data_IF_218424679266
#
_entry.id   IF_218424679266
#
_cell.length_a   1.000
_cell.length_b   1.000
_cell.length_c   1.000
_cell.angle_alpha   90.00
_cell.angle_beta   90.00
_cell.angle_gamma   90.00
#
_symmetry.space_group_name_H-M   'P 1'
#
loop_
_entity.id
_entity.type
_entity.pdbx_description
1 polymer ?
#
# COMPACT_ATOMS: atom_id res chain seq x y z
N UNK A 1 3.38 9.97 -5.18
CA UNK A 1 2.75 10.12 -6.34
C UNK A 1 2.13 8.46 -6.65
N UNK A 2 3.24 7.09 -6.18
CA UNK A 2 2.22 5.97 -6.73
C UNK A 2 1.24 5.61 -5.11
N UNK A 3 2.06 4.13 -5.22
CA UNK A 3 1.46 3.34 -4.26
C UNK A 3 2.11 4.10 -2.61
N UNK A 4 1.03 3.23 -1.55
CA UNK A 4 1.07 3.63 -0.43
C UNK A 4 2.15 3.12 0.31
N UNK A 5 3.47 2.46 -0.21
CA UNK A 5 4.49 2.56 0.83
C UNK A 5 5.19 4.04 0.63
N UNK A 6 5.41 4.69 -0.34
CA UNK A 6 5.81 6.22 -0.16
C UNK A 6 6.79 6.34 0.09
N UNK A 7 7.70 5.44 -0.44
CA UNK A 7 9.41 5.26 -0.70
C UNK A 7 9.98 6.96 -0.66
N UNK A 8 10.94 7.32 -0.36
CA UNK A 8 11.87 8.16 0.00
C UNK A 8 12.44 8.57 -1.64
N UNK A 9 12.62 9.80 -1.97
CA UNK A 9 13.37 10.03 -3.02
C UNK A 9 13.58 11.50 -3.18
N UNK A 10 14.71 11.76 -3.82
CA UNK A 10 14.96 13.53 -3.95
C UNK A 10 15.29 13.66 -5.39
N UNK A 11 14.99 14.57 -5.59
CA UNK A 11 15.09 15.18 -6.70
C UNK A 11 15.86 16.46 -6.57
N UNK A 12 17.03 16.12 -8.01
CA UNK A 12 18.10 17.12 -8.22
C UNK A 12 18.00 18.13 -9.33
N UNK A 13 17.75 18.93 -8.80
CA UNK A 13 17.73 19.89 -10.69
C UNK A 13 18.61 21.34 -10.68
N UNK A 14 19.28 21.55 -12.22
CA UNK A 14 19.81 22.15 -12.44
C UNK A 14 19.88 22.94 -13.94
N UNK A 15 20.23 24.21 -14.35
CA UNK A 15 20.08 24.65 -15.09
C UNK A 15 20.87 23.93 -16.50
N UNK A 16 20.22 24.18 -17.46
CA UNK A 16 20.20 23.12 -18.99
C UNK A 16 21.72 22.92 -19.60
N UNK A 17 22.46 24.22 -19.07
CA UNK A 17 23.45 24.80 -20.13
C UNK A 17 24.66 24.13 -18.68
N UNK A 18 24.18 23.57 -17.40
CA UNK A 18 25.53 23.00 -16.54
C UNK A 18 25.71 21.56 -16.56
N UNK A 19 26.39 21.21 -16.06
CA UNK A 19 26.43 19.86 -15.62
C UNK A 19 27.68 19.53 -14.56
N UNK A 20 27.63 18.33 -14.13
CA UNK A 20 28.61 17.69 -13.42
C UNK A 20 29.77 17.13 -14.16
N UNK A 21 31.30 17.05 -13.61
CA UNK A 21 32.10 16.06 -14.63
C UNK A 21 32.15 14.86 -13.74
N UNK A 22 33.17 13.91 -14.19
CA UNK A 22 33.50 12.67 -13.57
C UNK A 22 34.35 12.90 -12.36
N UNK A 23 35.09 13.22 -12.13
CA UNK A 23 36.30 13.54 -11.25
C UNK A 23 35.09 14.02 -9.59
N UNK A 24 35.60 13.24 -9.03
CA UNK A 24 34.93 13.15 -7.03
C UNK A 24 34.29 14.69 -6.75
N UNK A 25 35.28 15.75 -7.15
CA UNK A 25 35.06 17.24 -6.78
C UNK A 25 34.04 17.65 -7.38
N UNK A 26 33.73 17.34 -8.74
CA UNK A 26 32.95 17.69 -9.88
C UNK A 26 31.59 17.16 -9.94
N UNK A 27 31.33 16.56 -8.64
CA UNK A 27 30.12 16.02 -8.97
C UNK A 27 29.33 15.62 -7.45
N UNK A 28 27.81 15.40 -7.36
CA UNK A 28 27.07 15.89 -6.26
C UNK A 28 27.68 14.19 -4.89
N UNK A 29 27.86 13.29 -5.48
CA UNK A 29 28.27 12.49 -5.14
C UNK A 29 29.49 11.70 -4.12
N UNK A 30 30.43 13.18 -4.56
CA UNK A 30 31.58 12.93 -4.14
C UNK A 30 32.73 11.74 -4.46
N UNK A 31 32.39 10.88 -5.45
CA UNK A 31 32.53 9.97 -5.97
C UNK A 31 33.55 9.65 -7.57
N UNK A 32 33.95 9.31 -8.10
CA UNK A 32 35.19 9.05 -9.42
C UNK A 32 33.91 8.30 -10.06
N UNK A 33 33.09 8.94 -11.27
CA UNK A 33 32.42 8.33 -11.93
C UNK A 33 32.96 8.20 -13.24
N UNK A 34 34.25 7.93 -13.61
CA UNK A 34 34.99 7.38 -14.65
C UNK A 34 34.89 5.89 -14.70
N UNK A 35 34.64 5.35 -13.66
CA UNK A 35 34.90 3.87 -12.97
C UNK A 35 33.77 2.89 -12.88
N UNK A 36 33.89 1.98 -13.01
CA UNK A 36 32.58 1.24 -13.04
C UNK A 36 32.13 0.82 -11.48
N UNK A 37 31.10 1.18 -11.28
CA UNK A 37 30.18 1.48 -9.64
C UNK A 37 29.49 -0.02 -9.49
N UNK A 38 30.06 -0.49 -8.29
CA UNK A 38 29.51 -1.54 -7.91
C UNK A 38 28.06 -1.82 -7.55
N UNK A 39 27.68 -3.23 -7.37
CA UNK A 39 26.08 -2.99 -6.80
C UNK A 39 25.69 -2.36 -5.62
N UNK A 40 24.62 -2.13 -6.28
CA UNK A 40 23.43 -0.97 -4.82
C UNK A 40 24.35 0.53 -4.84
N UNK A 41 24.98 1.06 -5.77
CA UNK A 41 25.70 2.04 -5.61
C UNK A 41 25.03 3.19 -5.40
N UNK A 42 24.91 4.33 -4.52
CA UNK A 42 24.44 5.69 -4.66
C UNK A 42 24.71 6.69 -6.36
N UNK A 43 25.76 6.15 -6.94
CA UNK A 43 26.58 6.86 -7.60
C UNK A 43 26.37 6.90 -8.72
N UNK A 44 24.76 6.06 -9.21
CA UNK A 44 23.96 6.07 -10.49
C UNK A 44 22.59 6.08 -10.53
N UNK A 45 22.06 6.41 -11.50
CA UNK A 45 20.59 6.89 -12.03
C UNK A 45 20.24 6.30 -13.32
N UNK A 46 19.05 5.63 -13.47
CA UNK A 46 19.23 4.83 -14.59
C UNK A 46 18.14 6.05 -15.37
N UNK A 47 18.20 6.02 -17.11
CA UNK A 47 17.44 7.21 -18.01
C UNK A 47 16.09 7.52 -17.55
N UNK A 48 15.24 6.76 -17.04
CA UNK A 48 13.71 6.89 -16.58
C UNK A 48 13.59 8.05 -15.26
N UNK A 49 15.11 7.99 -14.87
CA UNK A 49 15.07 9.13 -13.56
C UNK A 49 15.49 10.22 -14.00
N UNK A 50 16.07 10.41 -14.89
CA UNK A 50 16.50 11.74 -15.28
C UNK A 50 15.36 12.38 -17.00
N UNK A 51 14.77 13.61 -16.63
CA UNK A 51 14.37 14.27 -17.76
C UNK A 51 14.73 16.37 -17.49
N UNK A 52 14.53 16.93 -18.38
CA UNK A 52 14.41 18.41 -18.00
C UNK A 52 12.72 18.59 -18.45
N UNK A 53 12.75 19.88 -17.45
CA UNK A 53 11.36 20.00 -16.79
C UNK A 53 11.68 21.43 -16.59
N UNK A 54 10.49 22.37 -16.43
CA UNK A 54 9.93 23.67 -16.20
C UNK A 54 10.23 24.01 -15.00
N UNK A 55 11.35 25.14 -14.15
CA UNK A 55 11.32 25.13 -12.77
C UNK A 55 11.24 26.86 -13.09
N UNK A 56 10.54 27.28 -12.54
CA UNK A 56 10.35 29.05 -12.57
C UNK A 56 10.32 29.58 -14.12
N UNK A 57 9.91 29.09 -14.65
CA UNK A 57 10.03 29.26 -16.39
C UNK A 57 11.57 29.50 -16.86
N UNK A 58 12.05 28.48 -16.35
CA UNK A 58 13.21 28.33 -17.07
C UNK A 58 13.07 26.94 -17.04
N UNK A 59 13.83 25.92 -17.66
CA UNK A 59 14.25 24.52 -18.34
C UNK A 59 15.87 24.26 -17.52
N UNK A 60 14.87 23.00 -16.66
CA UNK A 60 16.14 22.54 -15.91
C UNK A 60 16.05 21.08 -16.21
N UNK A 61 17.88 20.82 -15.96
CA UNK A 61 17.71 19.23 -15.66
C UNK A 61 17.06 18.69 -14.60
N UNK A 62 16.78 17.11 -14.73
CA UNK A 62 15.50 16.85 -13.32
C UNK A 62 16.52 15.43 -13.08
N UNK A 63 16.93 14.75 -11.91
CA UNK A 63 17.14 13.75 -11.09
C UNK A 63 16.23 13.03 -10.52
N UNK A 64 15.26 12.42 -10.42
CA UNK A 64 14.71 11.83 -9.19
C UNK A 64 15.03 10.62 -9.32
N UNK A 65 15.54 10.65 -7.96
CA UNK A 65 16.38 9.40 -7.47
C UNK A 65 16.12 8.37 -5.78
N UNK A 66 16.01 7.70 -5.67
CA UNK A 66 15.52 6.99 -4.25
C UNK A 66 16.85 7.30 -3.45
N UNK A 67 16.34 7.60 -2.08
CA UNK A 67 17.13 7.76 -1.11
C UNK A 67 17.51 7.07 -0.22
N UNK A 68 19.14 6.63 -0.59
CA UNK A 68 19.35 5.53 0.57
C UNK A 68 18.89 5.67 1.62
N UNK A 69 19.01 7.39 2.52
CA UNK A 69 18.99 7.40 4.05
C UNK A 69 17.39 6.92 4.57
N UNK A 70 16.32 7.18 3.26
CA UNK A 70 15.09 6.48 4.17
C UNK A 70 14.85 5.21 4.19
N UNK A 71 14.08 5.11 5.35
CA UNK A 71 13.80 3.86 6.34
C UNK A 71 13.35 3.14 5.76
N UNK A 72 12.18 3.42 5.09
CA UNK A 72 11.09 3.13 4.34
C UNK A 72 11.75 2.35 3.00
N UNK A 73 12.23 2.83 2.52
CA UNK A 73 13.12 1.73 1.29
C UNK A 73 14.51 1.77 1.03
N UNK A 74 15.46 2.14 1.95
CA UNK A 74 16.62 2.09 1.60
C UNK A 74 17.16 2.34 0.94
N UNK A 75 17.05 3.07 -0.10
CA UNK A 75 17.55 3.53 -1.66
C UNK A 75 17.01 2.58 -2.95
N UNK A 76 16.05 1.40 -2.17
CA UNK A 76 15.11 0.59 -3.11
C UNK A 76 14.48 1.95 -4.50
N UNK A 77 14.04 1.74 -5.46
CA UNK A 77 13.03 2.13 -6.31
C UNK A 77 12.32 1.09 -7.06
N UNK A 78 11.15 1.24 -6.92
CA UNK A 78 10.33 0.37 -7.57
C UNK A 78 10.30 0.74 -8.92
N UNK A 79 9.73 -0.46 -9.99
CA UNK A 79 9.52 0.57 -11.33
C UNK A 79 8.57 1.35 -11.83
N UNK A 80 7.96 1.70 -10.42
CA UNK A 80 6.80 2.73 -11.08
C UNK A 80 7.34 4.30 -10.38
N UNK A 81 7.94 3.83 -8.94
CA UNK A 81 8.68 5.40 -8.54
C UNK A 81 9.93 6.18 -9.52
N UNK A 82 10.65 4.76 -9.94
CA UNK A 82 12.08 4.90 -10.61
C UNK A 82 11.68 5.82 -11.81
N UNK A 83 10.30 5.76 -12.62
CA UNK A 83 10.28 6.74 -13.71
C UNK A 83 9.38 7.72 -13.17
N UNK A 84 9.91 8.33 -12.58
CA UNK A 84 8.89 9.83 -11.70
C UNK A 84 9.35 10.36 -12.73
N UNK A 85 10.78 10.80 -13.34
CA UNK A 85 11.31 11.81 -14.13
C UNK A 85 10.47 11.55 -15.18
N UNK A 86 10.66 10.26 -16.29
CA UNK A 86 10.45 10.23 -17.11
C UNK A 86 8.88 10.41 -17.58
N UNK A 87 8.14 10.37 -16.24
CA UNK A 87 6.64 10.35 -16.40
C UNK A 87 6.73 11.98 -15.98
N UNK A 88 7.03 13.18 -16.08
CA UNK A 88 6.92 14.17 -15.93
C UNK A 88 6.75 15.07 -17.26
N UNK A 89 6.35 16.17 -17.21
CA UNK A 89 6.10 16.80 -18.14
C UNK A 89 7.30 17.50 -19.19
N UNK A 90 7.23 17.00 -20.19
CA UNK A 90 8.40 17.84 -21.05
C UNK A 90 8.45 18.44 -22.61
N UNK A 91 8.37 19.54 -23.11
CA UNK A 91 8.42 20.14 -24.23
C UNK A 91 9.86 19.80 -24.80
N UNK A 92 11.28 19.69 -24.14
CA UNK A 92 12.36 19.24 -24.63
C UNK A 92 12.69 18.15 -24.65
N UNK A 93 11.47 17.32 -24.17
CA UNK A 93 12.01 15.68 -24.41
C UNK A 93 10.66 15.24 -24.77
N UNK A 94 9.77 16.03 -25.38
CA UNK A 94 8.86 15.50 -25.44
C UNK A 94 8.01 13.91 -24.64
N UNK A 95 8.09 14.32 -23.54
CA UNK A 95 7.25 13.42 -22.13
C UNK A 95 6.42 14.00 -21.72
N UNK A 96 5.08 12.76 -21.69
CA UNK A 96 3.63 13.46 -21.49
C UNK A 96 3.30 14.52 -22.09
N UNK A 97 3.11 14.94 -23.07
CA UNK A 97 2.69 15.70 -24.00
C UNK A 97 1.00 15.69 -24.25
N UNK A 98 0.04 14.22 -23.44
CA UNK A 98 -1.10 14.47 -23.16
C UNK A 98 -1.41 15.23 -22.37
N UNK A 99 -0.56 15.54 -21.47
CA UNK A 99 -1.18 16.70 -20.17
C UNK A 99 -1.96 17.74 -20.38
N UNK A 100 -3.32 18.18 -19.89
CA UNK A 100 -4.19 19.34 -20.17
C UNK A 100 -3.22 20.17 -19.62
N UNK A 101 -3.09 21.45 -20.58
CA UNK A 101 -2.63 22.78 -20.17
C UNK A 101 -3.54 23.60 -20.59
N UNK A 102 -4.60 23.84 -20.67
CA UNK A 102 -5.72 24.62 -21.22
C UNK A 102 -7.57 23.81 -20.42
N UNK A 103 -8.12 24.87 -20.07
CA UNK A 103 -9.26 24.33 -19.42
C UNK A 103 -10.09 23.90 -21.31
N UNK A 104 -10.80 23.20 -20.96
CA UNK A 104 -11.63 23.00 -22.50
C UNK A 104 -13.16 22.54 -21.91
N UNK A 105 -13.96 22.98 -22.78
CA UNK A 105 -15.16 23.54 -23.00
C UNK A 105 -15.98 22.79 -24.30
N UNK A 106 -16.70 21.34 -24.45
CA UNK A 106 -17.32 21.35 -25.50
C UNK A 106 -18.45 22.29 -25.89
N UNK A 107 -17.58 22.91 -27.41
CA UNK A 107 -18.88 24.24 -28.15
C UNK A 107 -18.34 24.12 -29.54
N UNK A 108 -19.06 24.68 -30.58
CA UNK A 108 -19.32 24.55 -32.18
C UNK A 108 -18.72 23.05 -32.03
N UNK A 109 -19.44 21.91 -31.85
CA UNK A 109 -19.56 20.20 -32.18
C UNK A 109 -17.84 19.61 -31.26
N UNK A 110 -16.90 20.21 -30.99
CA UNK A 110 -15.83 19.69 -30.46
C UNK A 110 -15.40 20.38 -29.16
N UNK A 111 -14.38 19.75 -28.79
CA UNK A 111 -13.39 20.12 -27.57
C UNK A 111 -13.04 21.72 -27.01
N UNK A 112 -12.66 22.44 -26.68
CA UNK A 112 -12.25 23.77 -27.39
C UNK A 112 -11.80 24.31 -26.48
N UNK A 113 -10.33 24.80 -26.55
CA UNK A 113 -9.28 25.48 -25.61
C UNK A 113 -10.24 26.95 -25.17
N UNK A 114 -10.08 27.51 -23.90
CA UNK A 114 -10.42 28.25 -23.06
C UNK A 114 -10.02 28.90 -22.36
N UNK A 115 -10.20 29.89 -22.02
CA UNK A 115 -9.52 30.58 -20.48
C UNK A 115 -10.29 30.20 -18.85
N UNK A 116 -9.70 30.41 -18.09
CA UNK A 116 -9.63 30.07 -16.78
C UNK A 116 -11.67 30.73 -16.49
N UNK A 117 -11.11 32.04 -16.75
CA UNK A 117 -12.83 32.63 -16.17
C UNK A 117 -14.10 31.97 -16.89
N UNK A 118 -13.46 31.94 -18.41
CA UNK A 118 -14.85 31.13 -19.39
C UNK A 118 -15.42 29.98 -18.30
N UNK A 119 -14.30 29.20 -18.75
CA UNK A 119 -14.59 27.95 -18.07
C UNK A 119 -15.24 27.89 -16.63
N UNK A 120 -14.63 28.45 -15.93
CA UNK A 120 -15.53 28.73 -14.69
C UNK A 120 -16.97 29.04 -14.21
N UNK A 121 -17.14 30.57 -15.03
CA UNK A 121 -18.02 30.77 -15.37
C UNK A 121 -18.96 29.97 -15.34
N UNK A 122 -19.09 29.12 -16.83
CA UNK A 122 -20.02 28.15 -17.32
C UNK A 122 -20.36 27.16 -16.22
N UNK A 123 -19.34 26.52 -15.75
CA UNK A 123 -19.92 25.12 -14.92
C UNK A 123 -20.08 26.04 -13.62
N UNK A 124 -20.20 26.86 -12.97
CA UNK A 124 -20.97 27.95 -11.64
C UNK A 124 -22.37 27.95 -12.06
N UNK A 125 -22.18 28.77 -13.24
CA UNK A 125 -23.82 28.66 -13.82
C UNK A 125 -24.35 27.55 -14.14
N UNK A 126 -24.20 26.70 -14.23
CA UNK A 126 -25.15 25.81 -14.50
C UNK A 126 -25.17 24.54 -13.20
N UNK A 127 -24.12 24.78 -12.26
CA UNK A 127 -23.87 24.15 -11.38
C UNK A 127 -25.28 24.93 -10.22
N UNK A 128 -25.33 26.13 -10.27
CA UNK A 128 -26.40 27.09 -9.61
C UNK A 128 -27.45 26.68 -10.11
N UNK A 129 -27.76 26.95 -11.73
CA UNK A 129 -28.88 26.41 -11.85
C UNK A 129 -29.50 25.11 -11.09
N UNK A 130 -28.73 23.63 -11.22
CA UNK A 130 -29.27 22.62 -11.57
C UNK A 130 -29.57 22.79 -9.42
N UNK A 131 -29.05 23.49 -8.67
CA UNK A 131 -28.87 23.40 -7.59
C UNK A 131 -30.37 24.41 -6.89
N UNK A 132 -30.12 25.40 -7.55
CA UNK A 132 -32.12 25.80 -7.61
C UNK A 132 -33.26 25.51 -7.77
N UNK A 133 -32.85 24.49 -9.26
CA UNK A 133 -34.16 24.05 -9.36
C UNK A 133 -34.09 22.53 -8.62
N UNK A 134 -33.19 21.40 -8.69
CA UNK A 134 -33.21 20.50 -8.30
C UNK A 134 -32.64 20.02 -6.36
N UNK A 135 -32.26 21.53 -5.53
CA UNK A 135 -31.32 21.34 -4.77
C UNK A 135 -30.08 20.58 -5.29
N UNK A 136 -29.31 20.69 -3.92
CA UNK A 136 -27.76 20.07 -3.77
C UNK A 136 -28.14 18.58 -3.57
N UNK A 137 -29.21 17.98 -3.94
CA UNK A 137 -29.51 16.45 -4.11
C UNK A 137 -29.09 16.05 -5.71
N UNK A 138 -29.38 17.29 -6.61
CA UNK A 138 -29.12 17.46 -8.29
C UNK A 138 -27.96 17.27 -8.63
N UNK A 139 -26.62 17.68 -7.63
CA UNK A 139 -25.29 17.67 -8.06
C UNK A 139 -24.76 16.37 -7.57
N UNK A 140 -24.58 15.79 -8.50
CA UNK A 140 -23.17 14.69 -8.53
C UNK A 140 -22.16 15.07 -8.03
N UNK A 141 -20.78 14.13 -7.37
CA UNK A 141 -19.32 14.24 -7.22
C UNK A 141 -18.49 12.94 -7.34
N UNK A 142 -18.08 12.87 -8.08
CA UNK A 142 -17.01 11.80 -7.99
C UNK A 142 -15.43 12.36 -7.66
N UNK A 143 -14.85 12.08 -6.66
CA UNK A 143 -13.48 12.71 -6.02
C UNK A 143 -12.41 11.69 -5.54
N UNK A 144 -11.30 12.13 -5.97
CA UNK A 144 -10.15 11.21 -4.59
C UNK A 144 -10.84 11.52 -3.55
N UNK A 145 -10.21 10.40 -2.70
CA UNK A 145 -10.27 10.61 -1.13
C UNK A 145 -8.40 10.06 -0.62
N UNK A 146 -7.62 9.71 -1.45
CA UNK A 146 -6.48 9.11 -1.00
C UNK A 146 -5.50 10.26 -1.08
N UNK A 147 -4.18 9.69 -0.56
CA UNK A 147 -2.84 10.82 -0.75
C UNK A 147 -2.12 10.25 -1.73
N UNK A 148 -0.85 11.18 -2.19
CA UNK A 148 -0.19 11.19 -2.88
C UNK A 148 -0.20 11.84 -4.45
N UNK A 149 0.23 11.68 -5.98
CA UNK A 149 -0.42 12.40 -6.56
C UNK A 149 -1.97 12.15 -7.15
N UNK A 150 -2.51 13.55 -6.88
CA UNK A 150 -4.00 13.10 -7.77
C UNK A 150 -4.78 13.35 -6.38
N UNK A 151 -4.21 13.66 -5.17
CA UNK A 151 -5.28 13.60 -3.31
C UNK A 151 -4.02 14.18 -2.67
N UNK A 152 -3.91 14.22 -1.66
CA UNK A 152 -3.24 14.32 -0.24
C UNK A 152 -3.62 14.95 0.82
N UNK A 153 -3.63 16.03 1.44
CA UNK A 153 -4.15 16.88 2.82
C UNK A 153 -4.72 17.80 2.11
N UNK A 154 -3.81 18.90 1.52
CA UNK A 154 -4.01 20.08 0.66
C UNK A 154 -5.48 19.89 -0.31
N UNK A 155 -5.32 18.67 -1.07
CA UNK A 155 -6.65 18.75 -2.22
C UNK A 155 -7.76 18.17 -1.08
N UNK A 156 -7.72 17.05 -0.80
CA UNK A 156 -8.95 16.15 0.07
C UNK A 156 -9.41 17.36 0.66
N UNK A 157 -8.74 18.75 1.52
CA UNK A 157 -9.47 19.61 1.81
C UNK A 157 -10.27 20.36 1.51
N UNK A 158 -9.49 20.78 0.18
CA UNK A 158 -10.18 21.45 -0.70
C UNK A 158 -11.29 20.87 -1.02
N UNK A 159 -11.34 20.14 -1.74
CA UNK A 159 -12.76 19.04 -2.22
C UNK A 159 -13.79 19.01 -1.51
N UNK A 160 -13.63 18.45 -0.76
CA UNK A 160 -14.03 18.22 0.86
C UNK A 160 -14.97 19.74 1.62
N UNK A 161 -13.93 20.56 1.38
CA UNK A 161 -14.39 22.19 2.01
C UNK A 161 -15.70 22.32 0.91
N UNK A 162 -14.91 22.15 -0.25
CA UNK A 162 -16.22 22.68 -1.04
C UNK A 162 -17.70 22.35 -0.96
N UNK A 163 -17.46 20.66 -1.24
CA UNK A 163 -18.71 20.12 -1.13
C UNK A 163 -19.28 19.68 0.12
N UNK A 164 -18.66 19.91 1.52
CA UNK A 164 -19.32 19.62 2.49
C UNK A 164 -19.28 20.55 3.78
N UNK A 165 -18.46 21.44 3.65
CA UNK A 165 -18.36 22.78 4.21
C UNK A 165 -19.46 23.69 3.58
N UNK A 166 -18.98 24.28 2.12
CA UNK A 166 -19.70 25.38 1.14
C UNK A 166 -21.02 24.45 1.17
N UNK A 167 -20.92 23.27 0.61
CA UNK A 167 -22.24 22.48 0.03
C UNK A 167 -22.41 21.60 1.41
N UNK A 168 -23.82 20.72 1.34
CA UNK A 168 -23.82 19.25 2.03
C UNK A 168 -24.17 18.01 0.91
N UNK A 169 -23.43 18.43 0.39
CA UNK A 169 -23.49 17.17 -1.28
C UNK A 169 -24.03 15.69 -0.65
N UNK A 170 -24.89 14.90 -0.65
CA UNK A 170 -25.03 13.49 -0.57
C UNK A 170 -24.74 12.29 -1.30
N UNK A 171 -24.86 13.03 -2.61
CA UNK A 171 -24.45 12.38 -3.86
C UNK A 171 -23.58 12.14 -4.28
N UNK A 172 -22.29 11.57 -3.47
CA UNK A 172 -20.49 11.77 -3.84
C UNK A 172 -20.51 10.17 -3.72
N UNK A 173 -19.84 9.92 -4.42
CA UNK A 173 -19.09 8.59 -4.35
C UNK A 173 -17.59 9.07 -4.63
N UNK A 174 -16.56 7.72 -4.72
CA UNK A 174 -14.99 8.08 -4.04
C UNK A 174 -14.61 7.13 -5.49
N UNK A 175 -13.16 7.46 -5.67
CA UNK A 175 -12.73 6.76 -6.77
C UNK A 175 -12.73 5.83 -7.12
N UNK A 176 -12.58 4.75 -6.37
CA UNK A 176 -12.40 3.56 -6.29
C UNK A 176 -14.14 2.59 -5.44
N UNK A 177 -14.84 3.47 -4.77
CA UNK A 177 -15.82 2.83 -4.90
C UNK A 177 -17.22 4.00 -4.95
N UNK A 178 -18.51 3.02 -5.05
CA UNK A 178 -19.24 4.09 -5.76
C UNK A 178 -20.32 4.79 -4.80
N UNK A 179 -20.00 4.71 -3.74
CA UNK A 179 -20.79 5.67 -2.87
C UNK A 179 -19.34 6.40 -1.67
N UNK A 180 -19.81 7.39 -0.71
CA UNK A 180 -19.19 7.84 0.42
C UNK A 180 -18.95 7.22 1.57
N UNK A 181 -18.10 5.98 1.57
CA UNK A 181 -18.46 5.12 2.23
C UNK A 181 -16.93 4.63 2.94
N UNK A 182 -16.14 3.85 3.56
CA UNK A 182 -15.17 3.13 4.21
C UNK A 182 -15.00 1.69 3.36
N UNK A 183 -13.67 1.65 3.12
CA UNK A 183 -13.15 0.32 2.89
C UNK A 183 -13.14 -0.92 3.72
N UNK A 184 -13.32 -0.33 5.30
CA UNK A 184 -12.80 -1.16 6.38
C UNK A 184 -13.88 -0.47 7.35
N UNK A 185 -15.09 -0.69 7.20
CA UNK A 185 -16.21 -0.39 7.95
C UNK A 185 -15.58 -1.42 9.52
N UNK A 186 -15.91 -2.61 9.13
CA UNK A 186 -16.28 -3.62 10.18
C UNK A 186 -15.07 -3.19 11.56
N UNK A 187 -13.16 -2.93 11.07
CA UNK A 187 -12.44 -3.01 12.09
C UNK A 187 -12.29 -1.43 12.32
N UNK A 188 -12.88 -0.57 11.95
CA UNK A 188 -13.38 0.83 12.68
C UNK A 188 -14.19 0.67 13.72
N UNK A 189 -15.28 -0.03 13.48
CA UNK A 189 -16.85 -0.04 14.21
C UNK A 189 -16.06 -1.23 15.85
N UNK A 190 -15.12 -1.89 15.48
CA UNK A 190 -14.25 -2.57 16.25
C UNK A 190 -13.25 -1.94 17.11
N UNK A 191 -13.07 -0.81 16.79
CA UNK A 191 -12.00 0.31 17.41
C UNK A 191 -10.62 0.41 17.10
N UNK A 192 -9.96 -0.82 16.13
CA UNK A 192 -9.46 -0.39 15.24
C UNK A 192 -8.79 -0.11 13.94
N UNK A 193 -8.17 1.30 13.75
CA UNK A 193 -8.12 1.94 12.68
C UNK A 193 -6.95 0.82 11.61
N UNK A 194 -7.14 0.68 10.97
CA UNK A 194 -6.49 -0.25 9.66
C UNK A 194 -4.88 0.04 9.41
N UNK A 195 -4.46 0.91 9.74
CA UNK A 195 -3.24 1.64 9.71
C UNK A 195 -2.30 1.48 11.40
N UNK A 196 -2.67 0.52 11.85
CA UNK A 196 -1.94 0.19 13.34
C UNK A 196 -1.26 0.25 14.34
N UNK A 197 -0.02 -0.55 12.79
CA UNK A 197 1.44 -1.22 12.92
C UNK A 197 2.56 -0.41 12.26
N UNK A 198 3.72 -0.45 12.48
CA UNK A 198 4.90 -0.29 11.63
C UNK A 198 5.43 -1.08 11.11
N UNK A 199 5.95 -0.94 9.57
CA UNK A 199 6.64 -1.27 8.89
C UNK A 199 7.57 -2.44 9.33
N UNK A 200 8.14 -1.70 10.67
CA UNK A 200 9.45 -2.90 11.44
C UNK A 200 8.41 -4.12 11.85
N UNK A 201 7.48 -4.18 12.18
CA UNK A 201 6.90 -5.38 12.79
C UNK A 201 6.81 -6.17 11.74
N UNK A 202 6.97 -6.47 10.76
CA UNK A 202 7.02 -7.06 9.33
C UNK A 202 8.42 -7.38 9.28
N UNK A 203 9.41 -7.01 10.28
CA UNK A 203 11.24 -7.25 10.26
C UNK A 203 10.58 -8.29 11.60
N UNK A 204 10.09 -8.02 12.47
CA UNK A 204 9.64 -8.61 13.77
C UNK A 204 9.07 -9.57 14.07
N UNK A 205 7.88 -9.71 13.29
CA UNK A 205 6.66 -11.20 13.08
C UNK A 205 7.66 -12.67 13.23
N UNK A 206 6.91 -13.71 13.79
CA UNK A 206 7.10 -14.78 14.12
C UNK A 206 6.50 -15.36 12.68
N UNK A 207 5.51 -14.83 12.82
CA UNK A 207 4.29 -15.11 11.22
C UNK A 207 4.26 -13.81 10.70
N UNK A 208 3.93 -13.83 9.26
CA UNK A 208 3.05 -12.89 8.56
C UNK A 208 2.16 -13.82 7.97
N UNK A 209 1.02 -13.10 7.79
CA UNK A 209 -0.22 -13.57 7.42
C UNK A 209 -0.65 -12.85 6.53
N UNK A 210 -0.92 -12.89 4.99
CA UNK A 210 -1.18 -12.28 4.16
C UNK A 210 -2.25 -12.49 3.07
N UNK A 211 -3.30 -11.65 3.33
CA UNK A 211 -4.81 -11.81 2.87
C UNK A 211 -4.48 -11.15 1.69
N UNK A 212 -5.10 -11.93 0.58
CA UNK A 212 -5.65 -10.79 -0.53
C UNK A 212 -4.38 -10.23 -1.26
N UNK A 213 -3.01 -10.34 -1.08
CA UNK A 213 -1.90 -9.21 -1.46
C UNK A 213 -1.08 -9.78 -2.24
N UNK A 214 -0.39 -8.90 -3.34
CA UNK A 214 0.30 -9.39 -3.97
C UNK A 214 1.45 -8.63 -3.77
N UNK A 215 2.10 -8.57 -2.35
CA UNK A 215 2.92 -7.76 -2.33
C UNK A 215 3.72 -7.00 -2.59
N UNK A 216 4.77 -8.45 -3.66
CA UNK A 216 5.51 -8.09 -4.17
C UNK A 216 5.38 -7.21 -5.44
N UNK A 217 4.56 -7.26 -5.95
CA UNK A 217 3.77 -6.25 -7.22
C UNK A 217 3.10 -4.71 -6.82
N UNK A 218 2.50 -5.03 -5.73
CA UNK A 218 1.92 -4.25 -5.52
C UNK A 218 2.01 -3.47 -4.18
N UNK A 219 2.89 -3.98 -3.34
CA UNK A 219 3.72 -2.81 -2.07
C UNK A 219 5.33 -3.13 -2.25
N UNK A 220 5.97 -2.92 -3.41
CA UNK A 220 7.26 -3.97 -4.08
C UNK A 220 8.58 -4.01 -2.14
N UNK A 221 8.64 -2.49 -2.07
CA UNK A 221 9.58 -2.21 -1.49
C UNK A 221 9.11 -2.09 -0.17
N UNK A 222 7.61 -2.35 0.31
CA UNK A 222 7.51 -3.34 2.03
C UNK A 222 7.95 -4.53 2.04
N UNK A 223 7.54 -4.89 0.77
CA UNK A 223 7.75 -6.28 0.79
C UNK A 223 9.20 -6.46 1.04
N UNK A 224 9.90 -5.81 -0.07
CA UNK A 224 11.38 -6.12 -0.09
C UNK A 224 11.92 -5.42 0.62
N UNK A 225 12.07 -4.57 1.61
CA UNK A 225 12.79 -4.25 2.46
C UNK A 225 12.83 -4.35 3.93
N UNK A 226 11.55 -4.80 4.01
CA UNK A 226 10.97 -5.34 5.18
C UNK A 226 10.46 -6.34 5.84
N UNK A 227 9.79 -7.75 4.82
CA UNK A 227 9.25 -8.88 4.52
C UNK A 227 10.51 -9.62 4.42
N UNK A 228 11.02 -9.61 3.47
CA UNK A 228 11.92 -10.18 2.88
C UNK A 228 13.63 -10.01 3.97
N UNK A 229 13.93 -9.26 4.53
CA UNK A 229 14.90 -9.72 5.77
C UNK A 229 14.25 -10.66 6.57
N UNK A 230 13.25 -10.67 7.47
CA UNK A 230 12.57 -11.47 8.07
C UNK A 230 12.51 -12.89 7.93
N UNK A 231 12.13 -13.35 6.27
CA UNK A 231 12.16 -14.56 5.97
C UNK A 231 13.55 -15.29 5.20
N UNK A 232 14.28 -13.96 5.02
CA UNK A 232 15.89 -14.78 4.83
C UNK A 232 16.43 -14.97 6.01
N UNK A 233 15.42 -14.05 7.35
CA UNK A 233 16.50 -14.35 9.11
C UNK A 233 17.36 -13.59 9.27
N UNK A 234 17.29 -12.22 8.35
CA UNK A 234 18.56 -10.95 8.24
C UNK A 234 18.16 -10.03 9.75
N UNK A 235 16.87 -10.41 10.12
CA UNK A 235 15.98 -9.40 11.04
C UNK A 235 16.31 -10.38 12.57
N UNK A 236 17.04 -11.67 12.57
CA UNK A 236 17.20 -12.29 13.52
C UNK A 236 17.49 -11.20 14.94
N UNK A 237 18.95 -10.68 14.36
CA UNK A 237 19.54 -9.80 15.87
C UNK A 237 18.83 -9.26 16.44
N UNK A 238 17.76 -8.30 15.53
CA UNK A 238 17.04 -7.40 15.62
C UNK A 238 16.14 -7.89 16.55
N UNK A 239 15.55 -9.10 16.74
CA UNK A 239 14.54 -9.78 17.28
C UNK A 239 14.78 -10.29 18.38
N UNK A 240 16.13 -10.81 18.53
CA UNK A 240 16.69 -11.03 19.74
C UNK A 240 16.93 -9.78 20.63
N UNK A 241 17.34 -8.45 20.39
CA UNK A 241 17.61 -7.50 21.06
C UNK A 241 16.49 -6.86 21.68
N UNK A 242 15.14 -6.83 20.55
CA UNK A 242 13.51 -6.39 20.95
C UNK A 242 13.34 -7.25 21.80
N UNK A 243 13.37 -8.61 21.86
CA UNK A 243 12.53 -9.82 22.74
C UNK A 243 13.00 -10.40 24.25
N UNK A 244 14.61 -10.09 23.87
CA UNK A 244 15.71 -10.18 25.48
C UNK A 244 15.39 -11.79 24.93
N UNK A 245 14.59 -12.75 26.03
CA UNK A 245 15.12 -14.10 26.12
C UNK A 245 14.05 -14.78 25.33
N UNK A 246 12.93 -14.13 24.65
CA UNK A 246 11.82 -14.72 24.26
C UNK A 246 12.84 -15.75 23.16
N UNK A 247 12.20 -16.83 22.20
CA UNK A 247 12.36 -17.63 21.52
C UNK A 247 12.48 -17.19 20.11
N UNK A 248 13.42 -16.99 18.94
CA UNK A 248 13.24 -16.21 18.10
C UNK A 248 13.50 -16.91 16.67
N UNK A 249 12.99 -17.10 15.39
CA UNK A 249 13.39 -17.51 14.60
C UNK A 249 12.96 -16.87 13.28
N UNK A 250 13.51 -17.09 11.89
CA UNK A 250 12.93 -16.21 10.80
C UNK A 250 11.28 -16.54 10.42
N UNK A 251 10.94 -16.07 10.05
CA UNK A 251 9.35 -16.03 9.76
C UNK A 251 9.30 -16.91 8.96
N UNK A 252 7.82 -17.65 9.11
CA UNK A 252 7.06 -18.18 8.47
C UNK A 252 6.18 -17.13 7.79
N UNK A 253 6.18 -17.52 6.90
CA UNK A 253 4.56 -16.68 6.08
C UNK A 253 3.14 -17.80 5.34
N UNK A 254 2.24 -17.34 5.65
CA UNK A 254 0.66 -17.73 5.33
C UNK A 254 0.46 -16.59 4.30
N UNK A 255 0.01 -17.61 3.21
CA UNK A 255 -0.66 -16.52 2.17
C UNK A 255 -1.87 -16.86 1.36
N UNK A 256 -2.91 -16.29 1.45
CA UNK A 256 -4.25 -16.62 1.49
C UNK A 256 -4.66 -15.72 0.44
N UNK A 257 -4.43 -16.52 -0.68
CA UNK A 257 -4.58 -16.25 -2.30
C UNK A 257 -5.40 -17.54 -2.89
N UNK A 258 -6.24 -17.36 -3.92
CA UNK A 258 -6.63 -18.25 -4.79
C UNK A 258 -6.15 -18.22 -6.12
N UNK A 259 -5.37 -17.45 -6.25
CA UNK A 259 -4.03 -17.12 -7.16
C UNK A 259 -2.53 -17.78 -6.79
N UNK A 260 -1.90 -18.94 -7.20
CA UNK A 260 -0.51 -18.31 -6.76
C UNK A 260 0.19 -17.31 -7.98
N UNK A 261 0.79 -16.40 -7.02
CA UNK A 261 1.28 -15.11 -7.52
C UNK A 261 2.99 -15.16 -7.32
N UNK A 262 3.46 -13.91 -8.27
CA UNK A 262 5.05 -13.42 -7.85
C UNK A 262 5.14 -13.86 -6.34
N UNK A 263 4.54 -13.17 -5.48
CA UNK A 263 4.75 -13.14 -3.95
C UNK A 263 4.70 -14.54 -3.83
N UNK A 264 3.92 -15.46 -3.88
CA UNK A 264 4.31 -16.74 -3.44
C UNK A 264 5.48 -17.42 -3.49
N UNK A 265 5.54 -17.60 -5.20
CA UNK A 265 7.15 -17.59 -5.72
C UNK A 265 8.31 -17.12 -5.03
N UNK A 266 8.23 -15.64 -4.79
CA UNK A 266 9.05 -14.94 -4.05
C UNK A 266 9.74 -15.54 -2.70
N UNK A 267 8.35 -15.61 -1.59
CA UNK A 267 8.30 -16.17 -0.33
C UNK A 267 8.71 -17.00 -0.51
N UNK A 268 8.98 -18.26 -1.73
CA UNK A 268 9.27 -19.63 -1.14
C UNK A 268 11.02 -19.66 -1.64
N UNK A 269 11.60 -18.80 -2.76
CA UNK A 269 12.89 -18.67 -3.26
C UNK A 269 13.58 -17.98 -1.96
N UNK A 270 12.95 -17.37 -1.19
CA UNK A 270 13.68 -16.00 -0.12
C UNK A 270 13.88 -17.00 1.33
N UNK A 271 12.27 -17.88 1.69
CA UNK A 271 12.51 -18.41 3.07
C UNK A 271 12.54 -19.78 3.05
N UNK A 272 12.83 -20.16 1.44
CA UNK A 272 12.51 -22.11 1.75
C UNK A 272 10.81 -22.05 1.93
N UNK A 273 10.49 -22.99 0.64
CA UNK A 273 8.87 -23.75 0.82
C UNK A 273 8.45 -24.33 1.72
N UNK A 274 8.99 -24.99 2.68
CA UNK A 274 8.51 -25.02 4.31
C UNK A 274 8.44 -24.37 5.07
N UNK A 275 8.84 -23.02 5.04
CA UNK A 275 8.29 -21.55 5.36
C UNK A 275 7.02 -20.89 4.96
N UNK A 276 6.81 -21.55 3.79
CA UNK A 276 5.31 -20.70 3.38
C UNK A 276 4.36 -21.42 3.37
N UNK A 277 2.98 -20.91 2.96
CA UNK A 277 1.98 -21.82 3.02
C UNK A 277 1.54 -21.04 2.45
N UNK A 278 0.70 -21.44 1.44
CA UNK A 278 0.11 -21.19 0.24
C UNK A 278 -1.38 -21.53 0.64
N UNK A 279 -2.43 -20.49 0.72
CA UNK A 279 -3.79 -21.03 1.23
C UNK A 279 -4.36 -20.83 0.14
N UNK A 280 -4.94 -21.67 -1.35
CA UNK A 280 -5.37 -21.43 -2.25
C UNK A 280 -6.80 -21.73 -2.35
N UNK A 281 -7.12 -20.76 -1.28
CA UNK A 281 -8.69 -20.99 -1.47
C UNK A 281 -9.49 -20.87 -2.37
N UNK A 282 -10.68 -21.25 -2.45
CA UNK A 282 -11.79 -20.99 -3.21
C UNK A 282 -11.95 -19.27 -3.18
N UNK A 283 -12.55 -18.84 -4.35
CA UNK A 283 -12.51 -17.26 -3.93
C UNK A 283 -13.85 -16.72 -3.65
N UNK A 284 -13.52 -15.88 -2.55
CA UNK A 284 -14.81 -15.77 -1.78
C UNK A 284 -14.82 -16.18 -0.34
N UNK A 285 -14.45 -17.37 -0.10
CA UNK A 285 -14.11 -18.23 1.15
C UNK A 285 -13.49 -17.68 2.48
N UNK A 286 -12.82 -16.62 1.97
CA UNK A 286 -12.05 -16.04 3.18
C UNK A 286 -12.50 -16.26 4.72
N UNK A 287 -13.64 -15.67 4.94
CA UNK A 287 -14.06 -16.07 6.52
C UNK A 287 -14.71 -16.79 7.03
N UNK A 288 -14.98 -18.02 5.67
CA UNK A 288 -14.90 -19.50 6.56
C UNK A 288 -13.71 -19.84 6.74
N UNK A 289 -12.50 -19.67 6.16
CA UNK A 289 -11.14 -20.18 7.12
C UNK A 289 -11.13 -19.10 8.03
N UNK A 290 -11.25 -18.31 8.23
CA UNK A 290 -10.74 -17.13 9.35
C UNK A 290 -12.06 -17.57 10.75
N UNK A 291 -13.24 -18.08 10.58
CA UNK A 291 -14.09 -18.37 11.55
C UNK A 291 -13.42 -20.32 11.92
N UNK A 292 -12.67 -20.70 10.73
CA UNK A 292 -12.14 -22.03 10.82
C UNK A 292 -10.76 -21.73 12.52
N UNK A 293 -9.85 -20.86 11.56
CA UNK A 293 -9.07 -20.32 12.91
C UNK A 293 -9.95 -20.06 14.01
N UNK A 294 -10.01 -19.10 14.64
CA UNK A 294 -10.57 -18.15 15.39
C UNK A 294 -10.60 -19.98 16.18
N UNK A 295 -11.96 -20.36 16.06
CA UNK A 295 -12.69 -21.65 16.55
C UNK A 295 -11.28 -22.70 17.05
N UNK A 296 -10.75 -23.11 16.40
CA UNK A 296 -9.21 -24.26 16.46
C UNK A 296 -8.44 -23.68 18.07
N UNK A 297 -7.74 -22.18 17.00
CA UNK A 297 -7.21 -21.40 17.97
C UNK A 297 -7.85 -21.20 19.26
N UNK A 298 -9.47 -20.72 19.91
CA UNK A 298 -9.71 -20.63 21.06
C UNK A 298 -10.36 -22.31 22.13
N UNK A 299 -10.30 -22.98 20.85
CA UNK A 299 -10.49 -24.23 21.48
C UNK A 299 -9.08 -24.99 22.24
N UNK A 300 -7.77 -24.65 21.25
CA UNK A 300 -6.64 -24.81 22.13
C UNK A 300 -6.46 -24.03 23.45
N UNK A 301 -6.78 -22.94 23.28
CA UNK A 301 -6.88 -22.10 24.85
C UNK A 301 -5.28 -21.00 23.83
N UNK A 302 -4.60 -21.01 22.89
CA UNK A 302 -3.83 -20.16 22.48
C UNK A 302 -4.78 -18.72 22.09
N UNK A 303 -5.11 -18.07 23.40
CA UNK A 303 -5.13 -17.24 23.20
C UNK A 303 -4.88 -16.06 24.23
N UNK A 304 -4.29 -14.90 24.08
CA UNK A 304 -4.34 -13.87 24.90
C UNK A 304 -5.02 -13.16 25.71
N UNK A 305 -4.94 -14.07 27.09
CA UNK A 305 -6.94 -13.81 27.98
C UNK A 305 -6.46 -12.94 28.54
N UNK A 306 -5.83 -12.38 28.95
CA UNK A 306 -5.42 -10.83 30.03
C UNK A 306 -5.69 -9.87 28.84
N UNK A 307 -5.25 -9.87 27.81
CA UNK A 307 -5.70 -8.79 27.07
C UNK A 307 -7.40 -9.22 26.39
N UNK A 308 -7.41 -9.63 26.02
CA UNK A 308 -9.05 -10.52 26.13
C UNK A 308 -9.63 -9.56 27.27
N UNK A 309 -9.35 -9.68 27.86
CA UNK A 309 -10.39 -9.62 29.66
C UNK A 309 -9.89 -8.15 29.78
N UNK A 310 -8.87 -7.53 29.30
CA UNK A 310 -8.87 -6.07 29.74
C UNK A 310 -9.03 -5.22 28.86
N UNK A 311 -9.29 -5.91 27.49
CA UNK A 311 -9.13 -4.62 26.15
C UNK A 311 -10.18 -4.76 25.57
N UNK A 312 -11.09 -6.34 25.54
CA UNK A 312 -12.16 -6.31 24.45
C UNK A 312 -13.63 -6.49 24.96
N UNK A 313 -14.15 -6.46 24.46
CA UNK A 313 -16.33 -6.95 24.75
C UNK A 313 -16.22 -8.19 23.66
N UNK A 314 -17.47 -8.64 24.51
CA UNK A 314 -18.08 -9.51 23.78
C UNK A 314 -17.53 -10.90 22.78
N UNK A 315 -16.40 -10.93 23.26
CA UNK A 315 -15.71 -12.39 22.85
C UNK A 315 -16.00 -13.61 22.47
N UNK A 316 -16.69 -14.42 24.11
CA UNK A 316 -17.31 -15.61 24.02
C UNK A 316 -18.65 -15.29 22.96
N UNK A 317 -19.23 -14.43 22.91
CA UNK A 317 -20.55 -14.53 22.14
C UNK A 317 -19.98 -14.18 20.48
N UNK A 318 -19.00 -13.64 20.56
CA UNK A 318 -18.18 -13.69 18.58
C UNK A 318 -17.87 -15.05 18.64
N UNK A 319 -17.42 -15.85 19.63
CA UNK A 319 -16.81 -17.12 19.41
C UNK A 319 -17.73 -18.16 19.06
N UNK A 320 -19.04 -18.06 19.85
CA UNK A 320 -19.67 -18.59 19.53
C UNK A 320 -20.90 -18.70 18.08
N UNK A 321 -21.29 -17.70 18.04
CA UNK A 321 -22.06 -16.91 16.67
C UNK A 321 -20.99 -17.83 15.71
N UNK A 322 -19.81 -17.47 15.69
CA UNK A 322 -18.58 -17.85 14.49
C UNK A 322 -17.66 -18.96 14.62
N UNK A 323 -18.46 -20.23 15.08
CA UNK A 323 -18.07 -21.32 15.44
C UNK A 323 -18.55 -22.54 14.01
N UNK A 324 -17.10 -22.70 13.93
CA UNK A 324 -16.82 -23.36 12.40
C UNK A 324 -16.18 -24.31 12.60
N UNK A 325 -16.48 -25.56 12.36
CA UNK A 325 -15.42 -26.74 12.14
C UNK A 325 -14.35 -27.01 11.39
N UNK A 326 -12.92 -27.35 11.29
CA UNK A 326 -11.71 -27.63 9.95
C UNK A 326 -12.26 -28.09 9.31
N UNK A 327 -13.65 -29.48 9.25
CA UNK A 327 -14.20 -30.18 8.17
C UNK A 327 -15.24 -29.13 7.32
N UNK A 328 -15.77 -28.63 7.63
CA UNK A 328 -16.94 -27.32 7.46
C UNK A 328 -16.03 -26.01 6.62
N UNK A 329 -15.28 -25.60 7.17
CA UNK A 329 -14.27 -25.24 6.59
C UNK A 329 -12.89 -24.97 5.19
N UNK A 330 -12.72 -26.59 5.59
CA UNK A 330 -11.86 -27.39 4.76
C UNK A 330 -13.02 -27.24 3.39
N UNK A 331 -14.48 -28.01 3.47
CA UNK A 331 -15.62 -28.20 2.67
C UNK A 331 -15.79 -26.45 1.81
N UNK A 332 -15.74 -25.43 2.45
CA UNK A 332 -16.08 -24.38 1.58
C UNK A 332 -14.99 -24.04 1.02
N UNK A 333 -13.52 -23.69 2.11
CA UNK A 333 -12.59 -23.39 1.38
C UNK A 333 -11.58 -24.10 0.34
N UNK A 334 -12.31 -25.42 0.12
CA UNK A 334 -11.40 -26.57 -1.21
C UNK A 334 -9.67 -26.73 -0.63
N UNK A 335 -9.70 -26.41 1.04
CA UNK A 335 -8.51 -26.33 1.36
C UNK A 335 -8.59 -28.13 2.08
N UNK A 336 -7.35 -28.79 2.36
CA UNK A 336 -7.41 -29.71 3.60
C UNK A 336 -7.95 -29.05 5.18
N UNK A 337 -8.50 -30.19 6.04
CA UNK A 337 -8.27 -29.94 7.53
C UNK A 337 -6.89 -29.55 7.46
N UNK A 338 -5.69 -30.16 7.25
CA UNK A 338 -4.24 -29.98 7.78
C UNK A 338 -3.61 -28.98 7.40
N UNK A 339 -4.22 -28.62 6.23
CA UNK A 339 -3.85 -26.91 5.55
C UNK A 339 -4.02 -25.72 6.57
N UNK A 340 -5.25 -26.08 7.05
CA UNK A 340 -6.39 -25.27 8.25
C UNK A 340 -5.30 -25.36 9.28
N UNK A 341 -5.54 -26.43 10.37
CA UNK A 341 -4.96 -26.59 11.45
C UNK A 341 -3.74 -26.14 11.37
N UNK A 342 -2.81 -26.27 9.90
CA UNK A 342 -1.16 -26.11 10.42
C UNK A 342 -0.78 -24.48 10.27
N UNK A 343 -1.86 -24.06 9.07
CA UNK A 343 -2.18 -22.82 9.17
C UNK A 343 -2.21 -21.96 10.73
N UNK A 344 -3.61 -22.25 11.64
CA UNK A 344 -3.51 -22.07 12.72
C UNK A 344 -2.76 -21.76 13.63
N UNK A 345 -1.91 -23.27 13.60
CA UNK A 345 -0.44 -23.34 14.39
C UNK A 345 0.66 -22.37 14.40
N UNK A 346 0.95 -22.03 13.20
CA UNK A 346 1.83 -21.11 13.09
C UNK A 346 1.13 -19.60 13.08
N UNK A 347 -0.17 -19.04 13.32
CA UNK A 347 -0.52 -17.95 14.39
C UNK A 347 -0.34 -17.99 15.41
N UNK A 348 -0.92 -18.80 15.88
CA UNK A 348 -1.33 -18.97 17.44
C UNK A 348 -0.36 -20.01 18.68
N UNK A 349 -0.04 -21.23 18.13
CA UNK A 349 0.51 -21.84 18.86
C UNK A 349 1.94 -21.16 19.45
N UNK A 350 1.81 -20.93 21.10
CA UNK A 350 2.83 -20.32 21.75
C UNK A 350 4.59 -21.05 21.62
N UNK A 351 5.32 -20.58 21.62
CA UNK A 351 6.40 -20.64 21.17
C UNK A 351 7.32 -21.56 22.56
N UNK A 352 8.21 -22.22 22.50
CA UNK A 352 8.94 -22.77 23.98
C UNK A 352 8.87 -21.63 24.66
N UNK A 353 8.81 -22.19 26.20
CA UNK A 353 8.78 -21.34 27.13
C UNK A 353 7.20 -20.67 27.06
N UNK A 354 6.05 -20.68 26.74
CA UNK A 354 4.49 -20.64 26.51
C UNK A 354 4.34 -18.98 26.32
N UNK A 355 5.77 -18.51 25.79
CA UNK A 355 6.07 -17.55 24.98
C UNK A 355 4.71 -17.51 23.93
N UNK A 356 4.31 -16.08 23.96
CA UNK A 356 3.00 -15.94 22.51
C UNK A 356 3.74 -15.49 21.53
N UNK A 357 3.25 -16.06 20.15
CA UNK A 357 3.58 -16.17 18.99
C UNK A 357 3.35 -14.65 18.57
N UNK A 358 4.14 -13.66 17.50
CA UNK A 358 3.78 -12.47 17.12
C UNK A 358 3.80 -12.47 15.68
N UNK A 359 2.20 -12.53 15.28
CA UNK A 359 1.51 -12.31 14.29
C UNK A 359 1.36 -11.30 13.74
N UNK A 360 1.62 -10.75 12.50
CA UNK A 360 1.20 -9.68 11.69
C UNK A 360 0.22 -9.88 11.03
N UNK A 361 -0.90 -9.49 10.72
CA UNK A 361 -1.91 -9.83 9.80
C UNK A 361 -2.35 -8.69 8.70
N UNK A 362 -1.45 -8.94 7.59
CA UNK A 362 -1.78 -7.93 7.06
C UNK A 362 -3.11 -7.62 5.04
N UNK A 363 -3.75 -7.39 5.27
CA UNK A 363 -4.87 -8.00 4.11
C UNK A 363 -4.89 -6.61 3.06
N UNK A 364 -5.32 -6.32 2.01
CA UNK A 364 -5.81 -5.97 0.64
C UNK A 364 -6.82 -6.00 -0.08
N UNK A 365 -7.00 -5.59 -1.24
CA UNK A 365 -8.04 -6.43 -2.41
C UNK A 365 -8.34 -7.07 -2.80
N UNK A 366 -7.90 -8.54 -2.28
CA UNK A 366 -8.60 -9.59 -2.82
C UNK A 366 -9.41 -9.82 -1.08
N UNK A 367 -9.28 -9.33 -0.33
CA UNK A 367 -10.11 -9.04 1.03
C UNK A 367 -11.01 -8.03 0.93
N UNK A 368 -10.44 -7.21 0.55
CA UNK A 368 -11.54 -5.74 1.03
C UNK A 368 -12.54 -5.60 -0.25
N UNK A 369 -12.12 -5.78 -1.33
CA UNK A 369 -13.49 -6.18 -2.55
C UNK A 369 -13.74 -7.29 -2.72
N UNK A 370 -13.39 -8.71 -1.84
CA UNK A 370 -13.47 -9.79 -1.99
C UNK A 370 -14.92 -10.12 -1.58
N UNK A 371 -15.70 -10.96 -0.82
CA UNK A 371 -16.83 -11.61 -0.15
C UNK A 371 -16.65 -11.72 1.09
N UNK A 372 -16.92 -11.06 1.90
CA UNK A 372 -16.84 -10.94 3.06
C UNK A 372 -18.52 -11.33 3.46
#
# INVERSE_FOLDING_TARGET
HFCIVGCGYKAYSWPVNKQGGTAPDANKFGTDLSKQQPAETDAWYSPAMYNIVSQNGQDVHIVIKPDKACVVNSGLGSIRGARMAEMSYSQQRNTELQRLTDPMVWRYGQMQPTSWDDALDLVARVTVAIINDMGEDGLFVSAYDHGGAGGGYENTWGTGKLYFGAMKIKNIRIHNRPAYNSEVHATRDMGVGELNNCYEDAELADTIVAVGTNALETQTNYFLNHWVPNLRGTSLDKKKAEFGSEPVEKAHIIIVDPRRTVTVNACEVEAGKDMVMHLAINSGTDLALFNGWMTYIADKGWLDKAFIDASTTNFNAMKNANKTSLEDAAKITGLSVDEIRKSAEWIAQPKAGNARRRTMFAYEKGFIWGND
#
